data_IF_812391504200
#
_entry.id   IF_812391504200
#
_cell.length_a   1.000
_cell.length_b   1.000
_cell.length_c   1.000
_cell.angle_alpha   90.00
_cell.angle_beta   90.00
_cell.angle_gamma   90.00
#
_symmetry.space_group_name_H-M   'P 1'
#
loop_
_entity.id
_entity.type
_entity.pdbx_description
1 polymer ?
#
# COMPACT_ATOMS: atom_id res chain seq x y z
N UNK A 1 2.28 -8.58 -54.75
CA UNK A 1 0.86 -10.12 -55.12
C UNK A 1 0.13 -9.88 -53.51
N UNK A 2 -1.37 -9.60 -53.79
CA UNK A 2 -2.46 -10.13 -52.92
C UNK A 2 -2.31 -11.38 -52.54
N UNK A 3 -2.84 -11.89 -51.39
CA UNK A 3 -4.33 -11.33 -49.96
C UNK A 3 -4.89 -12.03 -49.79
N UNK A 4 -4.92 -11.52 -48.12
CA UNK A 4 -6.58 -11.69 -47.55
C UNK A 4 -6.65 -12.90 -46.03
N UNK A 5 -6.59 -12.31 -45.45
CA UNK A 5 -7.66 -13.11 -44.02
C UNK A 5 -7.12 -14.20 -43.22
N UNK A 6 -7.89 -13.74 -41.98
CA UNK A 6 -8.98 -12.78 -41.15
C UNK A 6 -9.39 -13.60 -40.01
N UNK A 7 -9.83 -12.86 -39.21
CA UNK A 7 -10.71 -12.70 -38.18
C UNK A 7 -11.00 -13.87 -36.75
N UNK A 8 -11.62 -14.00 -35.29
CA UNK A 8 -11.98 -13.47 -34.86
C UNK A 8 -11.74 -13.12 -33.28
N UNK A 9 -12.17 -11.95 -32.34
CA UNK A 9 -12.42 -12.26 -30.99
C UNK A 9 -14.24 -12.00 -31.01
N UNK A 10 -14.48 -12.92 -29.65
CA UNK A 10 -15.65 -13.07 -29.16
C UNK A 10 -15.44 -11.51 -28.08
N UNK A 11 -16.81 -10.69 -27.91
CA UNK A 11 -17.53 -10.07 -27.16
C UNK A 11 -18.87 -11.04 -26.64
N UNK A 12 -18.68 -10.62 -25.37
CA UNK A 12 -20.09 -10.63 -24.70
C UNK A 12 -20.44 -9.71 -23.22
N UNK A 13 -20.86 -8.51 -23.72
CA UNK A 13 -22.25 -8.05 -23.68
C UNK A 13 -23.30 -7.75 -21.83
N UNK A 14 -22.90 -6.48 -22.08
CA UNK A 14 -23.65 -5.55 -20.85
C UNK A 14 -25.17 -6.50 -20.98
N UNK A 15 -25.87 -6.48 -19.54
CA UNK A 15 -26.94 -6.44 -19.35
C UNK A 15 -27.19 -5.09 -18.59
N UNK A 16 -28.26 -4.18 -18.80
CA UNK A 16 -28.66 -2.92 -18.38
C UNK A 16 -30.46 -3.34 -17.97
N UNK A 17 -30.78 -3.60 -16.40
CA UNK A 17 -32.01 -3.09 -15.81
C UNK A 17 -31.93 -1.76 -15.50
N UNK A 18 -33.34 -0.96 -15.62
CA UNK A 18 -33.77 0.08 -15.96
C UNK A 18 -35.20 0.03 -14.93
N UNK A 19 -34.75 1.47 -13.95
CA UNK A 19 -36.21 2.32 -13.56
C UNK A 19 -36.69 1.52 -12.23
N UNK A 20 -36.54 2.73 -11.30
CA UNK A 20 -37.53 3.15 -10.35
C UNK A 20 -37.03 4.57 -9.95
N UNK A 21 -38.45 5.42 -10.84
CA UNK A 21 -38.40 7.01 -9.90
C UNK A 21 -38.94 6.90 -8.42
N UNK A 22 -38.56 7.58 -7.57
CA UNK A 22 -39.34 7.72 -6.36
C UNK A 22 -38.38 9.50 -6.06
N UNK A 23 -40.06 10.50 -6.43
CA UNK A 23 -39.48 11.65 -6.06
C UNK A 23 -39.70 12.31 -4.72
N UNK A 24 -38.57 13.10 -4.13
CA UNK A 24 -39.44 14.23 -3.18
C UNK A 24 -38.51 15.32 -3.03
N UNK A 25 -39.46 16.19 -3.16
CA UNK A 25 -39.18 17.84 -3.50
C UNK A 25 -38.88 18.61 -1.94
N UNK A 26 -37.68 18.94 -2.34
CA UNK A 26 -37.45 20.72 -1.74
C UNK A 26 -37.70 21.43 -0.29
N UNK A 27 -36.95 21.93 0.25
CA UNK A 27 -37.09 22.95 1.22
C UNK A 27 -35.18 23.38 1.52
N UNK A 28 -35.52 24.72 0.78
CA UNK A 28 -34.23 25.99 1.02
C UNK A 28 -34.40 26.22 2.54
N UNK A 29 -33.11 26.80 2.77
CA UNK A 29 -32.60 27.83 3.10
C UNK A 29 -30.83 28.41 3.59
N UNK A 30 -30.93 29.07 3.16
CA UNK A 30 -29.60 30.34 3.54
C UNK A 30 -28.15 30.01 4.34
N UNK A 31 -27.45 30.55 3.99
CA UNK A 31 -25.73 30.65 4.23
C UNK A 31 -25.85 32.06 4.96
N UNK A 32 -24.44 32.39 5.01
CA UNK A 32 -22.97 31.92 5.15
C UNK A 32 -23.00 32.24 6.79
N UNK A 33 -21.47 31.72 7.08
CA UNK A 33 -20.86 32.69 8.35
C UNK A 33 -19.30 32.35 8.55
N UNK A 34 -17.74 32.95 8.07
CA UNK A 34 -16.85 32.45 8.12
C UNK A 34 -16.31 32.90 9.44
N UNK A 35 -15.24 32.11 10.05
CA UNK A 35 -14.18 32.29 11.20
C UNK A 35 -13.11 31.27 11.14
N UNK A 36 -12.07 31.61 10.70
CA UNK A 36 -10.56 31.08 10.86
C UNK A 36 -10.33 31.03 12.73
N UNK A 37 -9.40 29.79 12.85
CA UNK A 37 -9.26 29.85 14.52
C UNK A 37 -8.09 28.31 14.67
N UNK A 38 -7.26 28.71 14.69
CA UNK A 38 -6.17 27.54 15.32
C UNK A 38 -6.09 27.59 16.77
N UNK A 39 -6.24 25.99 17.34
CA UNK A 39 -6.48 26.01 18.69
C UNK A 39 -6.14 24.24 18.54
N UNK A 40 -5.12 24.02 19.16
CA UNK A 40 -4.43 22.87 19.82
C UNK A 40 -5.63 22.28 20.67
N UNK A 41 -5.59 21.05 21.34
CA UNK A 41 -6.62 20.37 22.54
C UNK A 41 -5.96 19.39 22.52
N UNK A 42 -5.27 19.33 23.52
CA UNK A 42 -5.12 17.66 24.11
C UNK A 42 -5.92 17.39 25.19
N UNK A 43 -6.54 16.31 25.07
CA UNK A 43 -7.87 15.98 26.56
C UNK A 43 -7.02 14.58 26.63
N UNK A 44 -6.93 14.74 28.48
CA UNK A 44 -6.75 13.79 29.35
C UNK A 44 -7.75 13.21 30.43
N UNK A 45 -8.39 12.22 30.22
CA UNK A 45 -9.47 12.14 31.40
C UNK A 45 -9.37 10.98 32.16
N UNK A 46 -8.64 11.19 33.59
CA UNK A 46 -8.72 10.65 34.57
C UNK A 46 -9.63 10.05 35.23
N UNK A 47 -10.14 8.47 35.06
CA UNK A 47 -11.24 8.35 35.64
C UNK A 47 -10.66 6.64 36.75
N UNK A 48 -10.72 7.63 38.06
CA UNK A 48 -10.74 6.78 39.53
C UNK A 48 -11.99 5.34 39.39
N UNK A 49 -10.87 4.42 39.98
CA UNK A 49 -11.77 3.02 40.63
C UNK A 49 -13.37 3.83 41.46
N UNK A 50 -13.56 2.93 41.50
CA UNK A 50 -14.97 2.34 42.70
C UNK A 50 -15.28 0.58 42.74
N UNK A 51 -14.76 0.51 43.95
CA UNK A 51 -15.12 -0.60 44.74
C UNK A 51 -16.35 -0.87 45.18
N UNK A 52 -17.26 -1.94 44.75
CA UNK A 52 -18.35 -2.21 45.58
C UNK A 52 -17.95 -3.89 45.70
N UNK A 53 -17.63 -4.09 47.11
CA UNK A 53 -18.29 -5.70 47.88
C UNK A 53 -18.97 -5.93 47.59
N UNK A 54 -19.40 -7.08 47.26
CA UNK A 54 -20.78 -8.36 47.36
C UNK A 54 -20.31 -9.03 48.44
N UNK A 55 -21.04 -9.29 49.60
CA UNK A 55 -20.65 -10.54 50.89
C UNK A 55 -21.47 -11.66 50.31
N UNK A 56 -20.68 -12.52 51.11
CA UNK A 56 -20.81 -13.74 51.01
C UNK A 56 -22.42 -14.04 52.59
N UNK A 57 -23.31 -14.81 52.02
CA UNK A 57 -24.46 -15.36 53.00
C UNK A 57 -24.03 -16.62 52.94
N UNK A 58 -23.53 -17.04 54.71
CA UNK A 58 -23.36 -18.61 55.33
C UNK A 58 -25.07 -18.78 55.25
N UNK A 59 -24.96 -20.06 55.46
CA UNK A 59 -26.49 -21.21 55.79
C UNK A 59 -25.41 -21.98 56.32
N UNK A 60 -25.50 -22.45 58.11
CA UNK A 60 -25.17 -23.87 58.67
C UNK A 60 -26.22 -24.73 58.39
N UNK A 61 -26.12 -25.90 58.55
CA UNK A 61 -25.63 -26.96 60.02
C UNK A 61 -25.97 -28.48 59.33
N UNK A 62 -26.02 -29.73 59.75
CA UNK A 62 -24.42 -29.53 61.07
C UNK A 62 -23.31 -30.64 60.46
N UNK A 63 -22.61 -31.07 60.82
CA UNK A 63 -21.98 -32.42 61.31
C UNK A 63 -23.07 -33.76 62.25
N UNK A 64 -22.33 -34.66 61.58
CA UNK A 64 -23.00 -36.15 62.62
C UNK A 64 -21.58 -37.08 61.65
N UNK A 65 -20.64 -37.22 62.67
CA UNK A 65 -20.01 -38.17 62.88
C UNK A 65 -21.16 -39.54 62.97
N UNK A 66 -20.46 -40.76 61.97
CA UNK A 66 -20.43 -42.36 62.43
C UNK A 66 -19.38 -43.05 61.66
N UNK A 67 -19.03 -44.09 62.22
CA UNK A 67 -17.46 -44.88 62.41
C UNK A 67 -17.88 -45.80 60.69
N UNK A 68 -16.44 -45.99 60.17
CA UNK A 68 -15.84 -47.48 59.54
C UNK A 68 -16.80 -47.87 58.48
N UNK A 69 -16.58 -47.60 57.33
CA UNK A 69 -15.61 -49.29 56.93
C UNK A 69 -15.02 -49.20 55.31
N UNK A 70 -14.16 -50.01 55.08
CA UNK A 70 -13.45 -50.47 54.00
C UNK A 70 -14.36 -50.13 53.11
N UNK A 71 -13.40 -49.67 51.59
CA UNK A 71 -13.82 -49.77 50.40
C UNK A 71 -13.25 -48.90 49.26
N UNK A 72 -12.12 -49.58 48.60
CA UNK A 72 -11.79 -48.84 47.31
C UNK A 72 -11.46 -47.68 47.36
N UNK A 73 -10.12 -47.02 46.95
CA UNK A 73 -10.01 -45.66 46.11
C UNK A 73 -10.42 -45.99 44.73
N UNK A 74 -11.54 -44.87 44.45
CA UNK A 74 -11.90 -44.81 42.99
C UNK A 74 -11.44 -42.98 42.61
N UNK A 75 -10.25 -43.00 42.21
CA UNK A 75 -9.55 -42.25 41.49
C UNK A 75 -9.82 -42.24 40.21
N UNK A 76 -11.44 -41.27 39.98
CA UNK A 76 -11.17 -40.26 39.00
C UNK A 76 -10.09 -40.10 38.64
N UNK A 77 -9.19 -41.42 37.51
CA UNK A 77 -8.98 -40.69 36.51
C UNK A 77 -9.36 -39.79 35.39
N UNK A 78 -9.52 -38.82 35.49
CA UNK A 78 -9.36 -37.98 34.32
C UNK A 78 -8.74 -38.99 33.06
N UNK A 79 -9.18 -39.95 32.35
CA UNK A 79 -8.44 -40.17 31.14
C UNK A 79 -8.44 -38.88 30.10
N UNK A 80 -7.09 -38.56 30.59
CA UNK A 80 -6.39 -37.90 29.31
C UNK A 80 -6.33 -38.96 28.54
N UNK A 81 -7.28 -38.71 27.21
CA UNK A 81 -6.85 -39.60 25.80
C UNK A 81 -5.34 -39.31 25.22
N UNK A 82 -4.34 -40.19 25.94
CA UNK A 82 -3.27 -39.45 25.45
C UNK A 82 -3.25 -40.14 23.73
N UNK A 83 -3.12 -39.24 22.96
CA UNK A 83 -3.27 -39.35 21.93
C UNK A 83 -2.00 -40.30 21.34
N UNK A 84 -1.54 -41.15 20.06
CA UNK A 84 -0.80 -41.86 19.96
C UNK A 84 0.32 -41.34 19.15
N UNK A 85 1.62 -41.83 19.50
CA UNK A 85 2.70 -41.15 18.76
C UNK A 85 2.64 -40.54 17.64
N UNK A 86 1.67 -41.67 16.71
CA UNK A 86 1.67 -41.48 15.02
C UNK A 86 0.85 -40.54 15.22
N UNK A 87 -0.58 -40.20 15.68
CA UNK A 87 -1.81 -39.53 15.81
C UNK A 87 -1.01 -37.83 16.37
N UNK A 88 -0.21 -37.77 17.07
CA UNK A 88 0.48 -36.28 17.61
C UNK A 88 1.14 -35.76 16.25
N UNK A 89 2.11 -36.80 15.65
CA UNK A 89 2.89 -36.33 14.38
C UNK A 89 1.83 -35.56 13.39
N UNK A 90 1.21 -36.70 12.67
CA UNK A 90 -0.37 -36.75 12.08
C UNK A 90 -1.09 -35.31 12.16
N UNK A 91 -1.50 -34.89 13.39
CA UNK A 91 -2.24 -33.76 13.79
C UNK A 91 -0.74 -32.64 13.82
N UNK A 92 -0.15 -32.40 13.95
CA UNK A 92 1.22 -31.59 14.02
C UNK A 92 1.67 -31.14 12.73
N UNK A 93 1.57 -32.33 11.66
CA UNK A 93 1.82 -32.25 10.10
C UNK A 93 0.87 -31.11 9.79
N UNK A 94 -0.76 -31.31 10.34
CA UNK A 94 -1.75 -30.98 10.00
C UNK A 94 -1.76 -29.30 9.69
N UNK A 95 -1.35 -29.24 11.38
CA UNK A 95 -1.60 -27.72 11.82
C UNK A 95 -0.75 -26.90 11.35
N UNK A 96 0.59 -27.38 11.07
CA UNK A 96 1.51 -26.90 10.64
C UNK A 96 1.04 -26.35 9.16
N UNK A 97 0.49 -27.14 8.28
CA UNK A 97 0.44 -27.37 6.87
C UNK A 97 -0.63 -26.36 6.78
N UNK A 98 -1.31 -25.76 8.11
CA UNK A 98 -2.66 -24.63 7.59
C UNK A 98 -1.48 -23.66 8.21
N UNK A 99 -0.88 -23.77 9.16
CA UNK A 99 -0.35 -22.22 9.86
C UNK A 99 0.81 -21.92 8.96
N UNK A 100 1.80 -22.65 8.69
CA UNK A 100 3.06 -22.91 8.44
C UNK A 100 4.01 -21.84 9.36
N UNK A 101 3.49 -21.93 10.90
CA UNK A 101 4.27 -21.47 12.07
C UNK A 101 4.92 -22.95 12.40
N UNK A 102 6.39 -22.29 12.90
CA UNK A 102 7.45 -23.30 13.15
C UNK A 102 6.56 -24.48 14.23
N UNK A 103 7.44 -25.76 13.60
CA UNK A 103 7.29 -27.14 14.28
C UNK A 103 7.04 -27.12 15.88
N UNK A 104 8.06 -26.73 16.91
CA UNK A 104 8.26 -25.95 18.19
C UNK A 104 6.85 -25.29 18.93
N UNK A 105 6.45 -24.36 18.06
CA UNK A 105 5.05 -23.55 18.57
C UNK A 105 4.01 -24.42 18.02
N UNK A 106 4.22 -25.06 16.77
CA UNK A 106 2.38 -25.59 16.70
C UNK A 106 2.21 -26.93 18.16
N UNK A 107 3.67 -27.52 18.05
CA UNK A 107 3.81 -28.67 19.33
C UNK A 107 3.10 -28.22 20.55
N UNK A 108 3.72 -26.57 20.72
CA UNK A 108 3.54 -26.41 22.43
C UNK A 108 1.93 -25.99 21.98
N UNK A 109 1.69 -25.11 21.26
CA UNK A 109 0.27 -24.92 20.84
C UNK A 109 -0.73 -26.00 21.07
N UNK A 110 -0.23 -27.24 20.35
CA UNK A 110 -1.17 -28.27 20.56
C UNK A 110 -1.27 -29.25 21.85
N UNK A 111 -0.20 -28.88 22.95
CA UNK A 111 -0.29 -29.52 24.27
C UNK A 111 -0.92 -28.39 24.81
N UNK A 112 -0.47 -26.85 24.62
CA UNK A 112 -1.77 -26.44 25.90
C UNK A 112 -3.36 -26.65 25.81
N UNK A 113 -3.28 -26.69 24.17
CA UNK A 113 -4.45 -27.12 24.13
C UNK A 113 -5.30 -28.46 23.57
N UNK A 114 -4.50 -29.28 24.84
CA UNK A 114 -5.19 -30.88 24.89
C UNK A 114 -5.07 -31.46 23.24
N UNK A 115 -4.50 -31.29 22.37
CA UNK A 115 -4.32 -31.97 20.93
C UNK A 115 -5.32 -31.54 20.42
N UNK A 116 -6.57 -30.31 20.83
CA UNK A 116 -7.14 -29.90 20.03
C UNK A 116 -6.83 -28.78 18.64
N UNK A 117 -7.49 -29.20 17.52
CA UNK A 117 -6.79 -28.27 16.21
C UNK A 117 -7.23 -27.11 16.55
N UNK A 118 -8.51 -26.61 16.56
CA UNK A 118 -8.90 -24.92 16.09
C UNK A 118 -8.49 -24.11 17.52
N UNK A 119 -9.31 -25.07 18.79
CA UNK A 119 -8.13 -24.37 19.83
C UNK A 119 -6.73 -23.57 19.54
N UNK A 120 -5.52 -24.94 19.41
CA UNK A 120 -4.39 -24.62 18.54
C UNK A 120 -3.83 -23.41 17.86
N UNK A 121 -5.16 -23.52 16.82
CA UNK A 121 -5.41 -22.77 15.89
C UNK A 121 -5.41 -21.30 16.41
N UNK A 122 -6.22 -21.28 17.08
CA UNK A 122 -6.97 -19.84 17.77
C UNK A 122 -5.54 -19.28 18.59
N UNK A 123 -4.58 -20.28 19.35
CA UNK A 123 -3.53 -19.36 20.39
C UNK A 123 -2.61 -19.16 19.78
N UNK A 124 -2.51 -20.03 18.54
CA UNK A 124 -1.29 -19.90 17.64
C UNK A 124 -1.58 -18.47 17.09
N UNK A 125 -2.76 -17.57 16.35
CA UNK A 125 -3.43 -16.68 16.21
C UNK A 125 -3.08 -15.50 16.94
N UNK A 126 -3.54 -15.49 17.89
CA UNK A 126 -2.97 -14.47 19.56
C UNK A 126 -1.73 -14.79 19.77
N UNK A 127 -0.91 -15.84 19.60
CA UNK A 127 0.51 -15.20 20.34
C UNK A 127 1.69 -14.85 18.87
N UNK A 128 0.75 -14.95 17.81
CA UNK A 128 1.14 -14.82 16.81
C UNK A 128 1.09 -13.09 16.54
N UNK A 129 -0.16 -12.54 16.73
CA UNK A 129 -0.25 -11.09 17.30
C UNK A 129 0.39 -10.43 17.86
N UNK A 130 0.77 -10.83 18.94
CA UNK A 130 1.56 -10.50 20.13
C UNK A 130 3.08 -10.46 19.43
N UNK A 131 3.49 -11.00 18.80
CA UNK A 131 5.09 -11.59 18.04
C UNK A 131 5.35 -10.73 17.14
N UNK A 132 3.83 -10.69 15.73
CA UNK A 132 3.75 -9.55 14.98
C UNK A 132 4.15 -7.87 15.80
N UNK A 133 3.26 -7.27 16.86
CA UNK A 133 3.46 -6.15 17.60
C UNK A 133 4.74 -5.80 18.29
N UNK A 134 5.45 -7.22 18.63
CA UNK A 134 6.83 -6.32 19.04
C UNK A 134 7.81 -6.69 18.10
N UNK A 135 7.41 -6.68 16.64
CA UNK A 135 8.28 -6.68 15.49
C UNK A 135 8.20 -5.51 14.92
N UNK A 136 6.87 -4.60 15.06
CA UNK A 136 6.24 -3.57 13.95
C UNK A 136 7.61 -2.34 14.56
N UNK A 137 8.38 -2.48 15.53
CA UNK A 137 9.62 -1.35 15.18
C UNK A 137 10.71 -1.48 14.33
N UNK A 138 10.96 -2.73 13.82
CA UNK A 138 11.65 -2.71 12.98
C UNK A 138 11.60 -2.21 11.88
N UNK A 139 13.22 -2.13 11.08
CA UNK A 139 12.73 -1.58 9.57
C UNK A 139 12.44 -2.25 8.60
N UNK A 140 11.23 -1.37 7.69
CA UNK A 140 10.52 -2.23 6.44
C UNK A 140 11.09 -1.67 5.39
N UNK A 141 11.92 -1.93 5.03
CA UNK A 141 12.48 -0.58 3.60
C UNK A 141 12.40 -1.51 1.97
N UNK A 142 12.00 -2.95 1.94
CA UNK A 142 11.17 -3.82 1.58
C UNK A 142 9.83 -3.33 1.35
N UNK A 143 9.49 -4.38 -0.01
CA UNK A 143 8.04 -4.35 -0.22
C UNK A 143 8.06 -4.33 -1.86
N UNK A 144 6.24 -3.95 -1.86
CA UNK A 144 5.48 -3.57 -3.09
C UNK A 144 4.71 -2.81 -3.29
N UNK A 145 4.67 -2.19 -4.20
CA UNK A 145 3.25 -1.10 -4.87
C UNK A 145 2.23 -2.10 -4.95
N UNK A 146 1.59 -1.91 -4.90
CA UNK A 146 -0.14 -2.44 -5.73
C UNK A 146 -0.48 -1.07 -5.63
N UNK A 147 -1.42 -1.39 -7.17
CA UNK A 147 -2.14 -0.60 -7.75
C UNK A 147 -3.34 -0.98 -8.00
N UNK A 148 -4.87 -0.37 -7.55
CA UNK A 148 -6.25 -0.69 -8.66
C UNK A 148 -6.52 0.04 -8.88
N UNK A 149 -7.26 0.15 -9.88
CA UNK A 149 -7.66 1.39 -11.16
C UNK A 149 -9.05 1.17 -11.76
N UNK A 150 -10.20 2.24 -12.11
CA UNK A 150 -11.33 2.19 -12.66
C UNK A 150 -10.94 3.13 -13.80
N UNK A 151 -11.88 3.58 -14.54
CA UNK A 151 -12.45 4.43 -15.35
C UNK A 151 -11.88 6.10 -15.08
N UNK A 152 -12.47 6.09 -13.39
CA UNK A 152 -12.22 7.27 -13.33
C UNK A 152 -11.50 7.77 -12.37
N UNK A 153 -10.33 6.84 -11.66
CA UNK A 153 -9.54 7.09 -10.87
C UNK A 153 -8.19 5.40 -10.85
N UNK A 154 -7.44 6.50 -10.33
CA UNK A 154 -6.43 5.11 -9.65
C UNK A 154 -6.16 4.95 -8.23
N UNK A 155 -6.02 4.23 -6.96
CA UNK A 155 -5.51 4.27 -6.65
C UNK A 155 -3.74 3.18 -6.15
N UNK A 156 -3.08 3.97 -5.64
CA UNK A 156 -1.90 2.92 -5.22
C UNK A 156 -1.49 2.95 -3.86
N UNK A 157 -0.99 1.86 -3.67
CA UNK A 157 -0.33 1.70 -1.80
C UNK A 157 1.08 1.27 -2.07
N UNK A 158 2.13 1.78 -1.15
CA UNK A 158 3.61 1.05 -0.36
C UNK A 158 2.76 0.28 0.51
N UNK A 159 2.94 -1.18 0.69
CA UNK A 159 3.11 -2.14 1.75
C UNK A 159 4.81 -2.57 2.03
N UNK A 160 4.90 -2.72 3.01
CA UNK A 160 6.80 -2.49 3.19
C UNK A 160 6.57 -3.35 4.23
N UNK A 161 7.81 -4.54 3.57
CA UNK A 161 8.34 -5.54 4.95
C UNK A 161 9.70 -5.64 4.68
N UNK A 162 10.50 -6.42 5.65
CA UNK A 162 11.29 -6.16 5.94
C UNK A 162 12.88 -7.02 4.50
N UNK A 163 12.73 -7.68 4.40
CA UNK A 163 13.21 -8.30 3.04
C UNK A 163 12.15 -8.81 1.94
N UNK A 164 12.83 -8.77 0.80
CA UNK A 164 12.46 -9.28 -0.57
C UNK A 164 11.94 -10.69 -0.64
N UNK A 165 12.45 -11.19 0.38
CA UNK A 165 11.92 -12.71 0.38
C UNK A 165 10.36 -12.43 0.40
N UNK A 166 9.35 -11.66 1.54
CA UNK A 166 8.76 -11.39 2.21
C UNK A 166 7.90 -10.78 0.70
N UNK A 167 7.98 -10.25 0.19
CA UNK A 167 7.30 -9.52 -0.82
C UNK A 167 7.21 -10.03 -1.99
N UNK A 168 7.84 -11.42 -2.11
CA UNK A 168 7.87 -12.49 -3.21
C UNK A 168 7.08 -13.41 -2.85
N UNK A 169 6.27 -13.43 -1.29
CA UNK A 169 5.20 -14.38 -1.03
C UNK A 169 3.98 -14.21 -1.22
N UNK A 170 2.91 -14.97 -1.96
CA UNK A 170 1.82 -14.75 -2.63
C UNK A 170 0.68 -14.23 -1.59
N UNK A 171 0.77 -14.93 -0.16
CA UNK A 171 0.04 -13.89 0.85
C UNK A 171 0.12 -12.63 0.93
N UNK A 172 1.56 -11.68 1.03
CA UNK A 172 2.12 -10.76 0.77
C UNK A 172 1.32 -9.69 -0.77
N UNK A 173 1.66 -10.53 -1.49
CA UNK A 173 0.77 -9.58 -2.95
C UNK A 173 -0.72 -9.77 -2.78
N UNK A 174 -1.09 -11.04 -2.22
CA UNK A 174 -2.26 -11.12 -1.96
C UNK A 174 -3.54 -9.78 -1.28
N UNK A 175 -2.37 -9.97 -0.17
CA UNK A 175 -2.88 -8.50 0.69
C UNK A 175 -2.66 -7.26 0.53
N UNK A 176 -1.49 -6.86 -0.44
CA UNK A 176 -1.24 -5.87 -0.88
C UNK A 176 -2.06 -5.31 -2.30
N UNK A 177 -2.94 -6.13 -2.96
CA UNK A 177 -3.37 -6.37 -4.51
C UNK A 177 -4.87 -5.28 -3.39
N UNK A 178 -5.52 -6.57 -2.31
CA UNK A 178 -6.74 -6.03 -1.73
C UNK A 178 -7.03 -5.17 -0.78
N UNK A 179 -5.66 -4.59 -0.63
CA UNK A 179 -5.57 -2.88 0.25
C UNK A 179 -5.39 -1.79 -0.93
N UNK A 180 -5.30 -2.36 -1.68
CA UNK A 180 -4.80 -1.37 -3.35
C UNK A 180 -6.62 -1.04 -4.08
N UNK A 181 -7.59 -2.25 -3.96
CA UNK A 181 -8.49 -2.11 -4.10
C UNK A 181 -9.63 -1.58 -3.00
N UNK A 182 -9.42 -1.64 -1.91
CA UNK A 182 -10.36 -0.78 -1.04
C UNK A 182 -10.10 0.73 -0.77
N UNK A 183 -8.21 1.51 -1.08
CA UNK A 183 -8.45 2.26 -0.95
C UNK A 183 -8.52 3.05 -2.18
N UNK A 184 -8.81 2.35 -3.23
CA UNK A 184 -9.82 2.97 -4.53
C UNK A 184 -11.35 3.45 -4.04
N UNK A 185 -11.79 2.38 -2.97
CA UNK A 185 -13.32 2.95 -2.83
C UNK A 185 -13.21 4.10 -1.61
N UNK A 186 -12.32 4.57 -1.26
CA UNK A 186 -11.94 6.02 -0.79
C UNK A 186 -12.58 6.76 -1.04
N UNK A 187 -13.38 7.45 -1.00
CA UNK A 187 -13.93 8.69 -1.52
C UNK A 187 -12.87 10.08 -0.77
N UNK A 188 -12.36 10.68 -2.29
CA UNK A 188 -11.82 11.97 -1.96
C UNK A 188 -12.54 13.16 -0.94
N UNK A 189 -11.69 14.17 0.04
CA UNK A 189 -12.80 14.80 1.14
C UNK A 189 -12.93 15.62 -0.36
N UNK A 190 -14.69 16.34 0.11
CA UNK A 190 -15.49 16.61 -0.74
C UNK A 190 -15.36 18.33 -1.76
N UNK A 191 -13.55 18.39 -1.05
CA UNK A 191 -13.35 19.53 -1.44
C UNK A 191 -12.23 19.97 -2.42
N UNK A 192 -11.42 18.71 -2.79
CA UNK A 192 -10.45 18.49 -3.62
C UNK A 192 -10.89 18.43 -5.04
N UNK A 193 -10.97 19.04 -5.91
CA UNK A 193 -11.09 18.83 -7.47
C UNK A 193 -9.80 18.60 -8.16
N UNK A 194 -9.62 17.45 -8.92
CA UNK A 194 -8.09 17.31 -9.50
C UNK A 194 -7.10 17.11 -8.56
N UNK A 195 -6.20 15.96 -8.92
CA UNK A 195 -4.47 16.20 -8.38
C UNK A 195 -4.43 14.54 -7.83
N UNK A 196 -3.15 14.54 -7.43
CA UNK A 196 -2.44 13.21 -6.42
C UNK A 196 -3.08 13.58 -4.86
N UNK A 197 -3.91 12.74 -4.15
CA UNK A 197 -4.25 12.90 -2.86
C UNK A 197 -3.64 11.90 -1.80
N UNK A 198 -3.37 12.47 -1.27
CA UNK A 198 -2.64 11.01 -0.19
C UNK A 198 -3.62 10.55 0.67
N UNK A 199 -3.56 9.39 0.96
CA UNK A 199 -4.55 8.14 1.73
C UNK A 199 -4.14 8.53 3.00
N UNK A 200 -4.65 9.15 4.11
CA UNK A 200 -3.80 8.89 5.42
C UNK A 200 -3.58 7.63 5.99
N UNK A 201 -3.06 6.94 6.26
CA UNK A 201 -2.80 5.64 6.71
C UNK A 201 -3.92 5.20 8.05
N UNK A 202 -4.32 6.45 8.93
CA UNK A 202 -5.58 6.13 9.50
C UNK A 202 -6.48 5.76 8.99
N UNK A 203 -7.25 6.20 7.76
CA UNK A 203 -8.30 6.12 7.23
C UNK A 203 -8.43 4.30 6.67
N UNK A 204 -7.28 3.97 6.48
CA UNK A 204 -7.49 2.87 6.00
C UNK A 204 -7.56 1.69 7.00
N UNK A 205 -6.90 1.51 8.10
CA UNK A 205 -6.86 1.03 9.00
C UNK A 205 -7.96 0.22 9.77
N UNK A 206 -9.13 1.09 9.90
CA UNK A 206 -10.49 0.68 10.62
C UNK A 206 -11.40 0.06 9.55
N UNK A 207 -10.83 -0.05 8.30
CA UNK A 207 -11.95 -0.48 7.19
C UNK A 207 -11.78 -1.97 7.16
N UNK A 208 -12.90 -2.31 7.12
CA UNK A 208 -13.13 -3.47 6.70
C UNK A 208 -12.90 -4.45 5.59
N UNK A 209 -11.40 -5.09 5.64
CA UNK A 209 -11.49 -6.00 4.39
C UNK A 209 -12.23 -7.50 4.51
N UNK A 210 -12.39 -7.92 3.40
CA UNK A 210 -13.14 -9.28 2.94
C UNK A 210 -12.00 -9.88 2.34
N UNK A 211 -11.26 -10.80 3.13
CA UNK A 211 -10.22 -11.60 2.40
C UNK A 211 -10.69 -12.94 2.28
N UNK A 212 -10.68 -13.09 0.99
CA UNK A 212 -11.11 -14.65 0.09
C UNK A 212 -9.56 -15.47 -0.03
N UNK A 213 -8.88 -16.31 0.89
CA UNK A 213 -7.65 -17.05 0.99
C UNK A 213 -7.41 -17.79 1.67
N UNK A 214 -6.95 -18.94 1.28
CA UNK A 214 -7.13 -20.01 2.21
C UNK A 214 -6.21 -20.36 3.10
N UNK A 215 -5.32 -19.36 3.57
CA UNK A 215 -5.13 -19.21 4.75
C UNK A 215 -4.89 -17.88 5.53
N UNK A 216 -6.06 -16.87 5.47
CA UNK A 216 -6.25 -15.79 5.47
C UNK A 216 -7.98 -15.72 4.81
N UNK A 217 -8.71 -16.00 6.35
CA UNK A 217 -10.06 -15.76 6.09
C UNK A 217 -10.82 -15.27 6.82
N UNK A 218 -11.66 -14.34 6.33
CA UNK A 218 -12.67 -13.96 7.07
C UNK A 218 -12.65 -11.94 7.06
N UNK A 219 -13.69 -11.32 7.54
CA UNK A 219 -14.24 -9.78 8.01
C UNK A 219 -12.58 -9.90 8.51
N UNK A 220 -12.13 -8.66 8.37
CA UNK A 220 -11.40 -8.27 9.36
C UNK A 220 -11.46 -7.19 9.26
N UNK A 221 -10.49 -5.93 10.16
CA UNK A 221 -10.09 -4.86 9.67
C UNK A 221 -8.63 -4.69 8.91
N UNK A 222 -8.18 -3.88 8.05
CA UNK A 222 -6.94 -3.44 7.37
C UNK A 222 -5.76 -3.62 8.47
N UNK A 223 -5.51 -2.95 9.56
CA UNK A 223 -4.86 -3.52 10.65
C UNK A 223 -4.67 -4.99 11.08
N UNK A 224 -5.89 -5.40 11.40
CA UNK A 224 -5.90 -6.91 11.93
C UNK A 224 -5.19 -7.74 10.69
N UNK A 225 -5.61 -7.61 9.68
CA UNK A 225 -5.33 -8.30 8.34
C UNK A 225 -3.52 -8.30 8.01
N UNK A 226 -3.14 -6.93 7.91
CA UNK A 226 -1.61 -6.42 8.29
C UNK A 226 -0.87 -7.18 9.21
N UNK A 227 -1.60 -7.09 10.44
CA UNK A 227 -0.85 -7.87 11.43
C UNK A 227 -0.64 -9.25 11.69
N UNK A 228 -2.18 -9.81 10.86
CA UNK A 228 -1.98 -11.68 10.43
C UNK A 228 -1.27 -11.87 10.00
N UNK A 229 -1.09 -11.24 8.26
CA UNK A 229 0.00 -11.32 7.55
C UNK A 229 1.45 -11.09 8.17
N UNK A 230 1.78 -10.57 9.02
CA UNK A 230 3.46 -10.18 9.37
C UNK A 230 3.39 -11.67 10.78
N UNK A 231 2.43 -11.65 11.35
CA UNK A 231 2.61 -13.44 12.07
C UNK A 231 2.57 -14.64 11.49
N UNK A 232 2.37 -14.36 10.44
CA UNK A 232 2.60 -15.91 9.86
C UNK A 232 4.03 -15.47 8.88
N UNK A 233 4.66 -14.50 8.48
CA UNK A 233 5.42 -14.14 7.79
C UNK A 233 6.97 -13.85 8.74
N UNK A 234 6.53 -13.61 9.91
CA UNK A 234 7.45 -13.39 11.04
C UNK A 234 8.30 -12.92 10.64
N UNK A 235 7.97 -11.07 10.03
CA UNK A 235 8.65 -10.32 10.18
C UNK A 235 7.75 -8.82 9.97
N UNK A 236 8.22 -7.73 10.23
CA UNK A 236 7.42 -6.58 10.00
C UNK A 236 6.98 -6.38 9.18
N UNK A 237 5.67 -5.57 9.17
CA UNK A 237 4.78 -5.37 7.97
C UNK A 237 4.10 -3.95 7.97
N UNK A 238 4.35 -3.38 7.21
CA UNK A 238 3.91 -1.57 7.19
C UNK A 238 3.18 -1.52 6.00
N UNK A 239 1.40 -1.06 6.23
CA UNK A 239 1.56 -0.12 5.36
C UNK A 239 1.76 1.44 5.32
N UNK A 240 2.86 1.58 4.25
CA UNK A 240 3.68 2.92 4.79
C UNK A 240 2.85 4.07 4.29
N UNK A 241 2.27 4.29 3.02
CA UNK A 241 1.93 5.54 2.82
C UNK A 241 0.87 5.11 0.95
N UNK A 242 -0.44 5.52 0.55
CA UNK A 242 -0.75 5.44 -0.33
C UNK A 242 -1.73 6.95 -0.92
N UNK A 243 -1.52 6.82 -2.22
CA UNK A 243 -2.13 7.49 -2.86
C UNK A 243 -3.28 7.32 -3.90
N UNK A 244 -4.31 8.55 -4.19
CA UNK A 244 -5.55 8.13 -5.52
C UNK A 244 -5.20 8.97 -6.12
N UNK A 245 -5.19 9.24 -7.41
CA UNK A 245 -5.22 10.35 -8.59
C UNK A 245 -6.47 9.61 -9.36
N UNK A 246 -7.22 11.16 -9.11
CA UNK A 246 -8.31 11.19 -10.44
C UNK A 246 -7.76 11.71 -12.02
N UNK A 247 -8.86 11.16 -12.47
CA UNK A 247 -8.66 11.41 -14.37
C UNK A 247 -9.41 12.72 -14.46
N UNK A 248 -8.61 13.41 -14.79
CA UNK A 248 -9.20 14.88 -15.72
C UNK A 248 -11.11 14.72 -16.11
N UNK A 249 -11.52 15.60 -15.81
CA UNK A 249 -13.14 15.25 -16.19
C UNK A 249 -13.64 14.94 -17.57
N UNK A 250 -12.66 15.17 -18.54
CA UNK A 250 -12.57 14.02 -20.06
C UNK A 250 -10.98 13.70 -20.85
N UNK A 251 -10.37 12.87 -19.75
CA UNK A 251 -9.02 12.19 -19.22
C UNK A 251 -8.74 10.74 -19.45
N UNK A 252 -7.51 10.57 -19.84
CA UNK A 252 -6.96 9.44 -20.09
C UNK A 252 -6.20 9.33 -18.51
N UNK A 253 -6.41 8.37 -17.67
CA UNK A 253 -5.41 8.03 -16.53
C UNK A 253 -4.96 6.34 -17.30
N UNK A 254 -3.07 6.91 -17.12
CA UNK A 254 -2.63 5.73 -17.72
C UNK A 254 -1.62 5.89 -16.65
N UNK A 255 -0.94 4.21 -16.31
CA UNK A 255 -0.74 3.62 -15.38
C UNK A 255 1.04 3.04 -16.06
N UNK A 256 1.49 2.93 -15.37
CA UNK A 256 3.18 1.76 -15.27
C UNK A 256 3.19 1.15 -13.91
N UNK A 257 3.67 0.23 -14.09
CA UNK A 257 4.35 -0.34 -13.07
C UNK A 257 5.75 -1.36 -13.42
N UNK A 258 6.78 -1.05 -13.13
CA UNK A 258 8.03 -1.76 -13.00
C UNK A 258 8.42 -2.50 -12.41
N UNK A 259 9.57 -3.78 -12.61
CA UNK A 259 9.32 -4.56 -11.86
C UNK A 259 8.00 -5.60 -11.61
N UNK A 260 7.00 -5.63 -12.34
CA UNK A 260 6.46 -6.47 -11.36
C UNK A 260 5.76 -7.69 -11.93
N UNK A 261 5.69 -8.52 -10.19
CA UNK A 261 5.81 -9.99 -10.68
C UNK A 261 4.38 -10.40 -11.14
N UNK A 262 3.40 -9.23 -11.03
CA UNK A 262 1.93 -9.66 -11.65
C UNK A 262 1.21 -8.47 -11.78
N UNK A 263 0.30 -9.04 -12.44
CA UNK A 263 -0.78 -7.22 -12.94
C UNK A 263 -1.01 -6.68 -11.18
N UNK A 264 -1.15 -5.16 -10.99
CA UNK A 264 -1.30 -4.72 -10.33
C UNK A 264 -0.25 -4.62 -8.92
N UNK A 265 0.54 -4.88 -9.23
CA UNK A 265 2.19 -5.18 -8.53
C UNK A 265 3.13 -4.53 -8.94
N UNK A 266 4.32 -4.05 -8.37
CA UNK A 266 5.33 -3.58 -8.88
C UNK A 266 6.52 -2.93 -8.35
N UNK A 267 7.65 -2.75 -8.23
CA UNK A 267 8.57 -1.68 -7.34
C UNK A 267 8.33 -0.29 -7.68
N UNK A 268 8.29 0.10 -8.49
CA UNK A 268 8.10 1.66 -8.85
C UNK A 268 6.68 1.61 -9.62
N UNK A 269 5.94 2.87 -9.94
CA UNK A 269 5.10 2.90 -10.74
C UNK A 269 4.85 4.64 -11.13
N UNK A 270 4.41 4.68 -12.51
CA UNK A 270 4.31 5.99 -12.72
C UNK A 270 2.52 5.91 -12.99
N UNK A 271 1.86 6.99 -12.64
CA UNK A 271 0.87 7.15 -13.25
C UNK A 271 0.40 8.69 -13.68
N UNK A 272 -0.09 8.88 -14.95
CA UNK A 272 -0.07 10.10 -15.61
C UNK A 272 -1.68 10.02 -15.52
N UNK A 273 -2.56 11.91 -15.84
CA UNK A 273 -3.66 12.00 -15.95
C UNK A 273 -3.31 13.12 -17.73
N UNK A 274 -3.56 12.55 -18.44
CA UNK A 274 -3.92 13.30 -19.65
C UNK A 274 -5.26 13.82 -19.85
N UNK A 275 -5.59 14.95 -19.96
CA UNK A 275 -6.75 15.92 -20.19
C UNK A 275 -6.77 16.11 -22.30
N UNK A 276 -8.07 15.58 -22.27
CA UNK A 276 -8.62 16.13 -23.92
C UNK A 276 -10.32 16.84 -23.90
N UNK A 277 -9.65 17.95 -24.55
CA UNK A 277 -10.58 18.68 -24.69
C UNK A 277 -12.11 18.23 -25.15
N UNK A 278 -12.09 17.10 -25.92
CA UNK A 278 -13.11 16.44 -26.95
C UNK A 278 -12.95 15.25 -26.00
N UNK A 279 -14.12 14.62 -26.40
CA UNK A 279 -14.73 13.34 -25.90
C UNK A 279 -15.16 12.46 -26.76
N UNK A 280 -14.99 12.64 -27.83
CA UNK A 280 -15.01 11.84 -29.19
C UNK A 280 -13.88 11.51 -29.73
N UNK A 281 -12.06 11.88 -29.17
CA UNK A 281 -11.10 11.52 -29.90
C UNK A 281 -10.98 10.59 -29.82
N UNK A 282 -10.07 9.72 -30.28
CA UNK A 282 -9.13 8.60 -30.85
C UNK A 282 -8.71 8.42 -29.63
N UNK A 283 -9.49 7.50 -28.43
CA UNK A 283 -9.09 6.87 -27.34
C UNK A 283 -7.81 6.40 -26.95
N UNK A 284 -7.83 5.29 -28.30
CA UNK A 284 -6.53 4.27 -28.33
C UNK A 284 -4.97 4.75 -28.77
N UNK A 285 -4.93 5.97 -29.04
CA UNK A 285 -3.93 6.54 -29.94
C UNK A 285 -3.22 7.25 -28.50
N UNK A 286 -4.25 8.52 -27.22
CA UNK A 286 -4.19 8.48 -26.52
C UNK A 286 -3.84 7.67 -25.25
N UNK A 287 -4.35 6.60 -25.30
CA UNK A 287 -4.10 5.24 -24.12
C UNK A 287 -2.63 4.96 -24.83
N UNK A 288 -2.26 4.56 -25.79
CA UNK A 288 -1.18 4.20 -26.10
C UNK A 288 0.28 4.83 -25.98
N UNK A 289 0.08 6.37 -25.93
CA UNK A 289 1.08 7.71 -25.68
C UNK A 289 0.87 7.95 -23.99
N UNK A 290 -0.10 7.93 -23.46
CA UNK A 290 -0.57 7.89 -22.02
C UNK A 290 0.53 6.69 -21.29
N UNK A 291 0.34 5.41 -21.95
CA UNK A 291 1.04 4.39 -21.26
C UNK A 291 2.56 4.45 -21.64
N UNK A 292 2.84 5.02 -22.71
CA UNK A 292 4.32 5.25 -22.87
C UNK A 292 4.91 6.71 -22.10
N UNK A 293 4.33 7.59 -21.58
CA UNK A 293 4.97 8.45 -21.11
C UNK A 293 4.69 8.57 -19.33
N UNK A 294 3.55 7.27 -19.05
CA UNK A 294 3.76 6.61 -17.66
C UNK A 294 5.06 6.06 -17.59
N UNK A 295 5.17 5.11 -18.45
CA UNK A 295 6.88 4.91 -18.51
C UNK A 295 7.85 5.25 -18.27
N UNK A 296 7.52 6.48 -19.36
CA UNK A 296 8.78 7.45 -18.91
C UNK A 296 8.93 8.37 -17.60
N UNK A 297 7.76 8.48 -16.97
CA UNK A 297 7.81 9.19 -15.30
C UNK A 297 8.55 8.14 -14.67
N UNK A 298 8.48 6.79 -14.95
CA UNK A 298 9.21 5.63 -14.23
C UNK A 298 10.53 6.39 -14.39
N UNK A 299 10.95 6.26 -15.75
CA UNK A 299 12.36 6.49 -15.41
C UNK A 299 12.86 7.43 -15.80
N UNK A 300 12.72 8.54 -16.27
CA UNK A 300 13.09 9.59 -16.06
C UNK A 300 13.04 10.29 -14.49
N UNK A 301 12.31 9.67 -14.08
CA UNK A 301 11.68 10.83 -12.27
C UNK A 301 11.91 12.12 -12.23
N UNK A 302 10.92 13.02 -13.36
CA UNK A 302 10.51 14.53 -13.33
C UNK A 302 9.84 14.63 -12.04
N UNK A 303 10.49 16.16 -11.29
CA UNK A 303 10.25 16.75 -10.21
C UNK A 303 9.23 17.54 -10.38
N UNK A 304 8.80 18.30 -11.73
CA UNK A 304 8.00 19.17 -12.13
C UNK A 304 7.57 18.84 -13.26
N UNK A 305 6.05 19.53 -13.86
CA UNK A 305 5.28 19.01 -14.71
C UNK A 305 5.87 19.98 -16.06
N UNK A 306 6.34 21.75 -15.68
CA UNK A 306 6.57 22.56 -16.71
C UNK A 306 7.56 23.77 -15.68
N UNK A 307 8.06 24.55 -16.63
CA UNK A 307 8.97 25.23 -15.95
C UNK A 307 8.61 26.26 -14.90
N UNK A 308 7.19 26.47 -14.87
CA UNK A 308 6.52 27.43 -13.82
C UNK A 308 6.74 26.91 -12.68
N UNK A 309 6.39 25.50 -12.65
CA UNK A 309 6.61 24.89 -11.15
C UNK A 309 7.33 24.88 -10.55
N UNK A 310 8.89 24.84 -11.24
CA UNK A 310 10.01 25.41 -10.54
C UNK A 310 9.86 26.63 -9.75
N UNK A 311 10.56 26.30 -8.22
CA UNK A 311 10.34 27.42 -7.50
C UNK A 311 11.35 28.35 -7.62
N UNK A 312 11.92 29.85 -7.93
CA UNK A 312 12.66 30.84 -7.54
C UNK A 312 13.74 30.06 -7.03
N UNK A 313 13.61 29.91 -5.69
CA UNK A 313 14.62 29.89 -4.77
C UNK A 313 15.24 28.67 -5.21
N UNK A 314 14.75 27.48 -5.42
CA UNK A 314 15.40 26.65 -5.76
C UNK A 314 16.77 26.51 -7.27
N UNK A 315 15.69 27.37 -8.44
CA UNK A 315 16.56 27.49 -9.59
C UNK A 315 17.70 28.51 -9.03
N UNK A 316 17.25 30.07 -7.94
CA UNK A 316 18.68 30.64 -7.76
C UNK A 316 19.88 30.18 -7.17
N UNK A 317 19.10 28.73 -6.10
CA UNK A 317 20.59 28.61 -5.56
C UNK A 317 20.95 27.64 -6.68
N UNK A 318 20.30 26.94 -7.15
CA UNK A 318 21.13 26.33 -8.48
C UNK A 318 21.78 27.06 -9.29
N UNK A 319 21.66 27.85 -9.62
CA UNK A 319 22.15 29.22 -11.03
C UNK A 319 23.80 29.46 -9.73
N UNK A 320 23.71 29.73 -8.99
CA UNK A 320 24.63 30.33 -7.67
C UNK A 320 25.58 29.34 -7.72
N UNK A 321 25.42 28.01 -7.30
CA UNK A 321 26.00 26.70 -7.13
C UNK A 321 26.19 26.47 -9.09
N UNK A 322 26.22 27.02 -9.87
CA UNK A 322 26.37 26.57 -11.39
C UNK A 322 27.85 27.90 -11.25
N UNK A 323 27.23 28.83 -11.22
CA UNK A 323 28.26 29.96 -11.40
C UNK A 323 29.46 30.12 -10.26
N UNK A 324 29.24 29.53 -9.05
CA UNK A 324 30.55 29.38 -8.53
C UNK A 324 31.75 28.48 -8.82
N UNK A 325 30.59 27.23 -9.78
CA UNK A 325 32.01 26.36 -10.24
C UNK A 325 32.19 26.75 -11.70
N UNK A 326 31.87 27.84 -12.64
CA UNK A 326 31.95 28.17 -13.62
C UNK A 326 33.52 29.52 -13.30
N UNK A 327 33.18 30.28 -12.38
CA UNK A 327 34.13 31.16 -12.10
C UNK A 327 35.48 29.99 -11.53
N UNK A 328 35.69 29.41 -10.93
CA UNK A 328 36.75 28.67 -10.99
C UNK A 328 37.64 28.30 -12.42
N UNK A 329 36.76 28.29 -13.09
CA UNK A 329 37.53 27.61 -14.85
C UNK A 329 38.30 29.25 -15.08
N UNK A 330 38.11 30.43 -15.15
CA UNK A 330 38.59 31.61 -14.67
C UNK A 330 38.82 31.86 -16.31
N UNK A 331 37.28 31.90 -16.81
CA UNK A 331 36.75 32.40 -18.23
C UNK A 331 36.74 33.64 -18.27
N UNK A 332 35.92 34.54 -18.93
CA UNK A 332 35.48 35.66 -18.95
C UNK A 332 33.99 35.70 -18.62
N UNK A 333 33.67 36.69 -17.76
CA UNK A 333 32.37 37.10 -17.36
C UNK A 333 31.34 36.27 -18.46
N UNK A 334 31.40 36.95 -19.92
CA UNK A 334 29.77 36.62 -20.45
C UNK A 334 30.44 35.13 -20.93
N UNK A 335 31.31 34.66 -20.82
CA UNK A 335 31.60 33.10 -20.83
C UNK A 335 31.02 31.82 -19.56
N UNK A 336 31.16 32.63 -18.65
CA UNK A 336 30.79 32.19 -17.20
C UNK A 336 29.12 32.27 -17.64
N UNK A 337 28.84 33.44 -17.96
CA UNK A 337 26.90 33.56 -17.67
C UNK A 337 26.51 32.59 -19.40
N UNK A 338 26.82 32.04 -20.02
CA UNK A 338 26.75 31.26 -21.29
C UNK A 338 26.69 29.16 -20.49
N UNK A 339 28.05 29.50 -19.87
CA UNK A 339 28.05 28.13 -19.35
C UNK A 339 26.57 27.71 -18.64
N UNK A 340 26.41 28.87 -17.71
CA UNK A 340 25.39 28.69 -16.33
C UNK A 340 24.22 28.54 -16.86
N UNK A 341 23.66 29.21 -17.77
CA UNK A 341 22.38 29.52 -18.90
C UNK A 341 22.53 28.10 -19.54
N UNK A 342 23.78 27.42 -20.45
CA UNK A 342 23.30 25.81 -20.71
C UNK A 342 23.23 25.35 -19.78
N UNK A 343 24.01 25.30 -18.28
CA UNK A 343 23.52 23.81 -17.38
C UNK A 343 21.97 24.15 -16.64
N UNK A 344 21.83 25.25 -16.58
CA UNK A 344 20.24 25.19 -16.35
C UNK A 344 19.30 25.10 -17.43
N UNK A 345 19.58 25.09 -18.47
CA UNK A 345 18.98 24.07 -19.34
C UNK A 345 18.63 22.61 -19.60
N UNK A 346 20.17 22.02 -19.08
CA UNK A 346 20.09 21.01 -18.72
C UNK A 346 19.41 20.53 -17.45
N UNK A 347 19.61 21.60 -16.27
CA UNK A 347 18.60 20.90 -15.48
C UNK A 347 17.32 21.02 -15.87
N UNK A 348 16.66 21.60 -16.45
CA UNK A 348 15.27 21.68 -16.82
C UNK A 348 14.90 20.32 -17.28
N UNK A 349 15.98 19.96 -18.24
CA UNK A 349 15.68 18.92 -19.12
C UNK A 349 15.81 17.43 -18.50
N UNK A 350 16.17 17.76 -17.17
CA UNK A 350 16.03 16.27 -16.06
C UNK A 350 15.08 16.10 -15.31
N UNK A 351 14.44 17.95 -15.16
CA UNK A 351 14.26 17.69 -13.89
C UNK A 351 12.32 18.04 -14.35
N UNK A 352 12.40 18.73 -15.42
CA UNK A 352 11.02 18.99 -15.83
C UNK A 352 10.46 17.99 -16.87
N UNK A 353 9.35 17.71 -16.49
CA UNK A 353 8.55 16.96 -17.44
C UNK A 353 8.34 17.17 -19.23
N UNK A 354 7.99 18.03 -19.05
CA UNK A 354 7.55 18.70 -20.50
C UNK A 354 9.14 19.21 -21.31
N UNK A 355 10.01 19.04 -20.55
CA UNK A 355 11.38 19.43 -21.36
C UNK A 355 12.73 18.54 -21.43
N UNK A 356 12.03 16.81 -20.98
CA UNK A 356 12.66 15.87 -21.09
C UNK A 356 12.53 15.35 -22.20
N UNK A 357 13.74 14.99 -22.67
CA UNK A 357 13.65 13.79 -23.92
C UNK A 357 13.02 12.94 -23.94
N UNK A 358 12.31 12.21 -24.49
CA UNK A 358 11.17 10.91 -24.64
C UNK A 358 11.95 9.50 -24.68
N UNK A 359 11.63 9.28 -23.50
CA UNK A 359 12.51 7.49 -23.62
C UNK A 359 12.45 6.64 -24.59
N UNK A 360 11.47 6.79 -25.23
CA UNK A 360 11.12 5.80 -26.26
C UNK A 360 11.68 6.09 -27.43
N UNK A 361 11.24 7.58 -27.78
CA UNK A 361 12.06 8.47 -29.31
C UNK A 361 13.07 9.60 -29.00
N UNK A 362 14.13 9.76 -28.41
CA UNK A 362 15.06 10.63 -28.04
C UNK A 362 14.85 11.91 -28.71
N UNK A 363 14.82 11.85 -30.12
CA UNK A 363 14.90 12.61 -31.15
C UNK A 363 13.65 14.00 -30.45
N UNK A 364 12.82 13.37 -29.90
CA UNK A 364 11.60 14.55 -29.34
C UNK A 364 11.98 14.33 -28.06
N UNK A 365 11.10 15.97 -27.46
CA UNK A 365 10.76 16.14 -26.32
C UNK A 365 9.28 15.94 -25.70
N UNK A 366 8.86 15.19 -24.78
CA UNK A 366 7.43 15.23 -23.90
C UNK A 366 6.51 16.18 -24.37
N UNK A 367 6.92 17.77 -24.46
CA UNK A 367 6.38 18.33 -25.23
C UNK A 367 6.09 18.42 -26.79
N UNK A 368 6.83 18.16 -27.39
CA UNK A 368 6.43 17.76 -29.05
C UNK A 368 5.75 16.84 -29.49
N UNK A 369 5.83 15.63 -28.40
CA UNK A 369 5.04 14.44 -28.68
C UNK A 369 3.81 14.80 -28.21
N UNK A 370 3.34 15.27 -26.83
CA UNK A 370 1.88 16.04 -27.13
C UNK A 370 1.46 16.66 -28.48
N UNK A 371 2.63 17.36 -28.90
CA UNK A 371 1.48 18.25 -30.19
C UNK A 371 1.23 17.71 -30.91
N UNK A 372 2.72 16.93 -31.35
CA UNK A 372 2.18 15.38 -32.52
C UNK A 372 0.77 15.04 -32.22
N UNK A 373 0.53 14.46 -30.86
CA UNK A 373 -0.87 13.61 -30.60
C UNK A 373 -1.82 14.44 -30.56
N UNK A 374 -1.66 15.86 -29.97
CA UNK A 374 -2.32 16.84 -30.10
C UNK A 374 -3.43 16.85 -31.65
N UNK A 375 -2.39 17.08 -33.17
CA UNK A 375 -2.66 17.09 -34.07
C UNK A 375 -2.86 15.73 -34.88
N UNK A 376 -2.89 14.50 -34.25
CA UNK A 376 -3.14 13.06 -34.48
C UNK A 376 -4.81 12.98 -34.47
N UNK A 377 -5.19 13.21 -33.01
CA UNK A 377 -6.29 13.11 -32.02
C UNK A 377 -7.09 13.94 -32.89
N UNK A 378 -7.02 15.63 -33.26
CA UNK A 378 -7.77 17.13 -33.82
C UNK A 378 -8.35 17.72 -32.36
N UNK A 379 -7.99 17.37 -31.25
CA UNK A 379 -8.21 18.24 -29.89
C UNK A 379 -6.52 18.39 -29.14
N UNK A 380 -6.86 19.93 -28.52
CA UNK A 380 -5.45 19.94 -27.17
C UNK A 380 -5.60 18.76 -26.63
N UNK A 381 -4.36 17.67 -26.15
CA UNK A 381 -4.15 16.87 -25.60
C UNK A 381 -2.94 17.62 -24.38
N UNK A 382 -3.48 17.76 -22.98
CA UNK A 382 -2.54 18.25 -22.66
C UNK A 382 -2.69 17.09 -20.80
N UNK A 383 -1.15 17.21 -20.35
CA UNK A 383 -0.99 16.59 -18.93
C UNK A 383 -1.43 17.30 -17.63
N UNK A 384 -2.27 16.53 -17.06
CA UNK A 384 -3.07 17.77 -16.10
C UNK A 384 -2.13 17.35 -14.66
N UNK A 385 -1.83 16.23 -14.60
CA UNK A 385 -0.40 15.52 -13.26
C UNK A 385 0.11 14.14 -13.58
N UNK A 386 1.09 14.12 -12.88
CA UNK A 386 1.91 12.94 -12.99
C UNK A 386 2.04 12.47 -11.49
N UNK A 387 2.53 11.43 -11.35
CA UNK A 387 2.90 10.94 -10.05
C UNK A 387 4.26 9.38 -10.22
N UNK A 388 4.88 9.38 -9.98
CA UNK A 388 5.82 8.66 -9.69
C UNK A 388 5.90 7.75 -8.21
N UNK A 389 5.94 6.93 -7.65
CA UNK A 389 6.34 5.72 -6.19
C UNK A 389 7.60 4.91 -6.94
N UNK A 390 8.39 5.33 -6.04
CA UNK A 390 9.28 3.62 -5.67
C UNK A 390 9.23 3.05 -4.10
N UNK A 391 9.29 1.73 -4.08
CA UNK A 391 9.49 1.54 -2.97
C UNK A 391 10.21 1.79 -2.22
N UNK A 392 10.61 2.35 -0.77
CA UNK A 392 11.31 2.43 0.16
C UNK A 392 11.91 3.38 -0.22
N UNK A 393 11.62 4.42 -1.02
CA UNK A 393 12.06 5.85 -1.02
C UNK A 393 11.82 6.48 -0.18
N UNK A 394 12.86 7.24 0.48
CA UNK A 394 13.25 8.34 1.74
C UNK A 394 13.44 7.42 3.23
N UNK A 395 13.43 6.08 2.83
CA UNK A 395 13.91 5.37 3.88
C UNK A 395 15.34 5.17 4.18
N UNK A 396 16.06 6.03 5.27
CA UNK A 396 17.70 5.44 5.03
C UNK A 396 17.68 3.87 5.53
N UNK A 397 18.22 3.34 4.71
CA UNK A 397 18.50 1.80 5.43
C UNK A 397 20.14 1.82 6.15
N UNK A 398 19.90 1.29 7.37
CA UNK A 398 21.29 1.17 8.04
C UNK A 398 21.98 0.29 6.93
N UNK A 399 22.67 0.16 6.40
CA UNK A 399 23.89 -0.37 5.80
C UNK A 399 24.66 -1.56 6.92
N UNK A 400 24.45 -2.92 6.90
CA UNK A 400 24.73 -2.91 8.15
C UNK A 400 26.78 -3.98 7.43
N UNK A 401 27.25 -3.22 8.30
CA UNK A 401 28.67 -3.59 8.41
C UNK A 401 28.87 -4.90 8.30
N UNK A 402 28.93 -5.46 6.95
CA UNK A 402 29.17 -7.45 7.28
C UNK A 402 30.89 -7.78 7.07
N UNK A 403 31.52 -6.72 8.07
CA UNK A 403 32.44 -7.03 8.67
C UNK A 403 33.20 -6.65 9.54
N UNK A 404 33.11 -7.22 10.65
CA UNK A 404 33.86 -7.63 12.08
C UNK A 404 33.53 -8.47 13.32
N UNK A 405 32.44 -9.18 12.95
CA UNK A 405 31.78 -10.25 13.91
C UNK A 405 32.02 -11.94 13.76
N UNK A 406 33.35 -11.77 13.32
CA UNK A 406 33.28 -13.66 12.96
C UNK A 406 35.10 -13.96 13.77
N UNK A 407 35.24 -13.05 14.55
CA UNK A 407 36.92 -13.16 15.06
C UNK A 407 36.93 -13.26 16.95
N UNK A 408 35.35 -12.74 17.49
CA UNK A 408 35.84 -12.81 18.86
C UNK A 408 35.20 -14.09 19.34
N UNK A 409 34.98 -15.13 19.01
CA UNK A 409 35.14 -16.55 19.54
C UNK A 409 36.01 -17.63 19.17
N UNK A 410 37.23 -17.85 19.61
CA UNK A 410 37.91 -18.45 19.55
C UNK A 410 39.15 -17.75 20.43
N UNK A 411 39.78 -18.38 21.72
CA UNK A 411 40.32 -18.56 22.37
C UNK A 411 40.22 -19.47 23.40
#
# INVERSE_FOLDING_TARGET
MAFHGGAKRSLGSMLCNRMLNTSYRSSTTTSPAAANGRGFSTYVSNKRAVFSQVSESQTSIPLRLANTQCGSALLLRRLSVEASSSDQMSLIKQLRQRTSAPIKDVKAALIDCNWEIEAALKELRRKGKVLASKKSSRLASEGLLALAQNESKAAIIELNCETDFVARNEIFQYLALALAKQALLVKPPSQQVSGVIPIASEHLEDLKLNLEHPKISGETTVQNAITEVAAIMGENIKLRRGFVMSAASHGVLSTYLHSSPQPGLGRIAGILSLEVEDKNSQLDAIQRIGSELAMHVVAAKPLFLTKELVSSDALESEREILKSQAESTGKSQMAIDKIVEGRLRKYYEEVVLMEQKFIVDDTVNVKTLLDKLSKEVGSPVKIENFFRMEVGEGIQRLEASSTSENLAEAV
#
